data_IF_768190732128
#
_entry.id   IF_768190732128
#
_cell.length_a   1.000
_cell.length_b   1.000
_cell.length_c   1.000
_cell.angle_alpha   90.00
_cell.angle_beta   90.00
_cell.angle_gamma   90.00
#
_symmetry.space_group_name_H-M   'P 1'
#
loop_
_entity.id
_entity.type
_entity.pdbx_description
1 polymer ?
#
# COMPACT_ATOMS: atom_id res chain seq x y z
N UNK A 1 5.75 -15.30 16.08
CA UNK A 1 4.16 -15.27 14.75
C UNK A 1 4.97 -14.65 13.52
N UNK A 2 5.09 -15.27 12.34
CA UNK A 2 6.00 -14.50 11.17
C UNK A 2 4.24 -13.73 10.42
N UNK A 3 4.29 -12.46 10.23
CA UNK A 3 3.37 -11.91 9.69
C UNK A 3 4.06 -10.81 7.95
N UNK A 4 3.35 -11.73 7.00
CA UNK A 4 3.65 -10.51 5.40
C UNK A 4 2.66 -9.68 5.64
N UNK A 5 3.23 -8.35 5.13
CA UNK A 5 2.29 -7.27 4.83
C UNK A 5 2.76 -6.80 3.51
N UNK A 6 1.39 -6.79 3.34
CA UNK A 6 1.16 -6.59 1.71
C UNK A 6 0.51 -5.46 1.54
N UNK A 7 1.17 -3.84 0.87
CA UNK A 7 0.65 -2.50 0.61
C UNK A 7 1.39 -1.69 -0.19
N UNK A 8 0.67 -0.90 -0.67
CA UNK A 8 1.65 0.21 -1.36
C UNK A 8 2.88 0.78 -1.14
N UNK A 9 4.05 0.01 -0.76
CA UNK A 9 4.92 0.24 -0.28
C UNK A 9 6.07 0.92 -1.36
N UNK A 10 5.60 0.57 -2.72
CA UNK A 10 7.13 0.90 -3.40
C UNK A 10 6.81 2.57 -4.23
N UNK A 11 5.63 2.84 -4.15
CA UNK A 11 4.94 4.27 -4.81
C UNK A 11 6.11 5.18 -4.14
N UNK A 12 6.48 6.38 -5.11
CA UNK A 12 7.14 7.04 -4.60
C UNK A 12 6.21 8.24 -3.75
N UNK A 13 5.94 8.23 -2.73
CA UNK A 13 4.78 9.04 -1.96
C UNK A 13 4.79 9.11 -0.32
N UNK A 14 4.86 10.03 0.39
CA UNK A 14 5.10 9.92 1.44
C UNK A 14 4.05 9.15 2.53
N UNK A 15 2.68 9.42 2.00
CA UNK A 15 1.68 8.66 2.86
C UNK A 15 1.71 7.31 2.44
N UNK A 16 1.81 6.52 1.30
CA UNK A 16 2.70 5.10 1.48
C UNK A 16 3.23 4.69 2.17
N UNK A 17 4.82 5.02 1.66
CA UNK A 17 5.98 4.96 3.00
C UNK A 17 5.83 4.99 4.13
N UNK A 18 5.03 5.84 4.61
CA UNK A 18 4.86 5.93 6.03
C UNK A 18 3.97 4.99 6.75
N UNK A 19 2.50 4.81 5.88
CA UNK A 19 1.94 3.80 6.82
C UNK A 19 2.21 2.44 6.40
N UNK A 20 3.10 1.91 5.41
CA UNK A 20 3.96 0.86 5.43
C UNK A 20 5.06 0.80 6.58
N UNK A 21 5.70 1.76 6.46
CA UNK A 21 6.23 1.45 8.29
C UNK A 21 5.71 1.22 9.16
N UNK A 22 4.66 2.15 9.72
CA UNK A 22 4.07 2.99 10.86
C UNK A 22 3.71 0.79 11.13
N UNK A 23 2.74 0.40 9.88
CA UNK A 23 2.50 -0.89 10.78
C UNK A 23 3.29 -1.58 10.83
N UNK A 24 4.09 -1.75 10.03
CA UNK A 24 4.91 -2.93 10.37
C UNK A 24 5.76 -3.10 11.45
N UNK A 25 6.42 -1.64 12.06
CA UNK A 25 6.77 -1.16 12.94
C UNK A 25 6.08 -1.45 14.26
N UNK A 26 4.87 -0.90 14.18
CA UNK A 26 3.52 -1.28 15.69
C UNK A 26 3.49 -2.57 15.94
N UNK A 27 3.66 -3.51 15.00
CA UNK A 27 3.39 -5.08 14.67
C UNK A 27 4.97 -5.43 15.64
N UNK A 28 5.70 -5.24 14.96
CA UNK A 28 6.97 -5.71 15.72
C UNK A 28 7.20 -4.61 17.32
N UNK A 29 6.99 -4.26 17.89
CA UNK A 29 6.67 -4.14 18.80
C UNK A 29 5.83 -4.26 19.62
N UNK A 30 4.79 -4.86 19.38
CA UNK A 30 4.02 -6.05 19.61
C UNK A 30 4.37 -7.22 20.01
N UNK A 31 5.67 -7.54 19.81
CA UNK A 31 6.52 -8.68 19.41
C UNK A 31 6.25 -9.28 18.19
N UNK A 32 5.58 -8.98 17.31
CA UNK A 32 5.64 -9.83 16.45
C UNK A 32 6.41 -9.96 14.93
N UNK A 33 6.86 -10.49 14.41
CA UNK A 33 8.41 -10.29 13.16
C UNK A 33 7.90 -10.28 12.08
N UNK A 34 6.89 -9.14 11.80
CA UNK A 34 6.45 -8.31 10.83
C UNK A 34 7.66 -7.83 9.63
N UNK A 35 7.07 -8.47 8.26
CA UNK A 35 7.84 -7.47 6.95
C UNK A 35 6.98 -6.99 6.20
N UNK A 36 7.37 -6.35 5.25
CA UNK A 36 6.41 -6.32 4.13
C UNK A 36 6.77 -7.01 2.53
N UNK A 37 6.02 -7.80 2.17
CA UNK A 37 6.19 -8.27 1.03
C UNK A 37 6.34 -7.45 -0.07
N UNK A 38 7.73 -7.93 -0.74
CA UNK A 38 8.11 -6.67 -1.71
C UNK A 38 7.76 -7.09 -2.77
N UNK A 39 6.23 -6.79 -3.14
CA UNK A 39 5.65 -6.88 -4.45
C UNK A 39 5.54 -5.96 -5.24
N UNK A 40 6.21 -6.23 -6.27
CA UNK A 40 6.30 -5.25 -7.50
C UNK A 40 4.75 -5.56 -8.49
N UNK A 41 4.20 -4.36 -8.94
CA UNK A 41 3.35 -3.83 -9.37
C UNK A 41 3.34 -3.13 -10.30
N UNK A 42 3.64 -3.16 -11.86
CA UNK A 42 4.30 -2.25 -12.80
C UNK A 42 2.95 -0.92 -12.90
N UNK A 43 1.89 -1.50 -13.11
CA UNK A 43 0.93 -0.26 -13.36
C UNK A 43 1.02 0.44 -12.27
N UNK A 44 1.16 0.52 -10.60
CA UNK A 44 1.45 1.32 -9.76
C UNK A 44 2.32 2.12 -9.59
N UNK A 45 3.72 1.57 -10.14
CA UNK A 45 4.79 2.23 -10.93
C UNK A 45 5.22 3.19 -11.81
N UNK A 46 4.80 2.99 -13.14
CA UNK A 46 4.76 3.58 -14.21
C UNK A 46 4.62 5.02 -14.32
N UNK A 47 3.86 5.64 -13.08
CA UNK A 47 3.76 7.00 -12.90
C UNK A 47 4.55 7.67 -12.37
N UNK A 48 5.67 7.04 -11.63
CA UNK A 48 6.45 7.92 -10.85
C UNK A 48 8.38 7.78 -11.54
N UNK A 49 8.04 7.13 -13.06
CA UNK A 49 9.32 6.78 -13.91
C UNK A 49 9.38 8.44 -14.30
N UNK A 50 10.85 8.22 -14.49
CA UNK A 50 11.36 9.73 -14.96
C UNK A 50 10.42 10.37 -16.41
N UNK A 51 10.49 9.27 -16.90
CA UNK A 51 9.72 9.77 -18.20
C UNK A 51 8.60 8.86 -18.04
N UNK A 52 7.65 9.37 -18.14
CA UNK A 52 5.51 8.89 -17.90
C UNK A 52 5.16 8.44 -19.37
N UNK A 53 5.88 7.56 -20.20
CA UNK A 53 6.13 7.26 -21.63
C UNK A 53 4.48 7.06 -22.12
N UNK A 54 3.80 6.22 -21.31
CA UNK A 54 2.43 5.93 -21.46
C UNK A 54 1.33 7.68 -21.66
N UNK A 55 1.74 8.47 -21.12
CA UNK A 55 1.18 9.87 -21.38
C UNK A 55 1.44 10.10 -22.85
N UNK A 56 2.71 10.11 -23.18
CA UNK A 56 2.98 10.78 -24.32
C UNK A 56 2.11 11.22 -25.36
N UNK A 57 1.43 9.80 -25.87
CA UNK A 57 0.54 10.30 -27.12
C UNK A 57 -1.28 10.58 -26.80
N UNK A 58 -1.10 11.09 -25.53
CA UNK A 58 -2.56 11.85 -25.26
C UNK A 58 -2.14 13.38 -25.05
N UNK A 59 -0.79 13.18 -24.20
CA UNK A 59 -0.61 14.42 -23.81
C UNK A 59 1.15 14.80 -24.34
N UNK A 60 1.31 15.07 -25.51
CA UNK A 60 2.75 15.75 -25.75
C UNK A 60 3.34 16.23 -24.80
N UNK A 61 3.09 17.50 -24.38
CA UNK A 61 3.48 18.48 -23.88
C UNK A 61 4.43 18.23 -22.10
N UNK A 62 3.39 16.39 -22.01
CA UNK A 62 3.83 15.99 -20.94
C UNK A 62 5.25 15.56 -21.08
N UNK A 63 6.05 14.83 -22.20
CA UNK A 63 7.51 14.73 -22.77
C UNK A 63 8.38 16.15 -22.10
N UNK A 64 8.03 17.59 -22.91
CA UNK A 64 9.07 18.55 -22.49
C UNK A 64 8.60 18.69 -21.01
N UNK A 65 7.82 18.42 -19.70
CA UNK A 65 7.73 18.78 -18.41
C UNK A 65 8.49 17.60 -17.79
N UNK A 66 8.72 16.36 -18.42
CA UNK A 66 9.21 15.31 -18.10
C UNK A 66 10.72 15.27 -17.92
N UNK A 67 11.18 16.25 -19.67
CA UNK A 67 12.88 16.55 -19.65
C UNK A 67 13.52 17.58 -18.82
N UNK A 68 12.08 18.85 -18.89
CA UNK A 68 12.35 19.52 -17.71
C UNK A 68 12.79 19.16 -15.98
N UNK A 69 12.30 18.54 -15.90
CA UNK A 69 11.95 18.12 -14.55
C UNK A 69 12.98 17.08 -13.95
N UNK A 70 13.64 16.00 -15.16
CA UNK A 70 14.49 14.97 -15.05
C UNK A 70 15.28 14.60 -13.78
N UNK A 71 15.88 15.57 -13.46
CA UNK A 71 16.75 15.65 -12.01
C UNK A 71 16.24 15.55 -11.06
N UNK A 72 14.94 16.93 -10.92
CA UNK A 72 14.31 16.57 -9.74
C UNK A 72 13.66 15.28 -9.62
N UNK A 73 13.00 14.72 -10.60
CA UNK A 73 12.34 13.19 -10.00
C UNK A 73 13.68 12.23 -9.86
N UNK A 74 14.87 12.67 -10.81
CA UNK A 74 15.31 11.41 -10.59
C UNK A 74 15.84 11.15 -9.17
N UNK A 75 16.36 12.85 -8.31
CA UNK A 75 16.55 12.82 -6.85
C UNK A 75 15.39 12.37 -5.94
N UNK A 76 13.97 12.30 -6.43
CA UNK A 76 12.99 11.95 -5.86
C UNK A 76 12.82 10.99 -5.54
N UNK A 77 13.07 9.96 -6.43
CA UNK A 77 12.88 8.42 -6.89
C UNK A 77 13.97 7.92 -5.99
N UNK A 78 15.20 8.84 -5.87
CA UNK A 78 16.71 8.34 -5.46
C UNK A 78 16.08 8.02 -3.84
N UNK A 79 15.93 9.18 -3.40
CA UNK A 79 15.43 9.38 -1.44
C UNK A 79 14.43 8.24 -1.43
N UNK A 80 12.95 8.45 -1.94
CA UNK A 80 12.20 7.52 -1.71
C UNK A 80 13.02 5.79 -1.96
N UNK A 81 13.74 5.70 -2.72
CA UNK A 81 14.88 4.51 -2.93
C UNK A 81 15.35 4.25 -1.69
N UNK A 82 16.40 5.13 -1.36
CA UNK A 82 17.32 5.11 -0.09
C UNK A 82 16.04 5.02 1.55
N UNK A 83 15.18 5.68 1.26
CA UNK A 83 14.08 5.59 2.76
C UNK A 83 13.09 4.46 2.43
N UNK A 84 12.93 3.90 1.87
CA UNK A 84 12.57 2.24 1.76
C UNK A 84 13.82 1.25 2.19
N UNK A 85 14.76 1.45 1.71
CA UNK A 85 16.00 0.18 1.70
C UNK A 85 16.63 0.59 3.03
N UNK A 86 16.71 1.62 3.92
CA UNK A 86 16.66 1.88 5.09
C UNK A 86 15.95 1.55 6.07
N UNK A 87 14.31 1.85 6.00
CA UNK A 87 13.34 2.00 6.83
C UNK A 87 12.75 0.84 6.82
N UNK A 88 11.96 0.50 5.35
CA UNK A 88 11.12 -0.67 5.89
C UNK A 88 11.64 -2.30 5.62
N UNK A 89 11.09 -2.73 6.34
CA UNK A 89 11.82 -4.19 6.51
C UNK A 89 11.00 -4.78 5.33
N UNK A 90 11.50 -5.25 4.42
CA UNK A 90 11.15 -5.74 2.70
C UNK A 90 11.55 -7.03 3.07
N UNK A 91 10.50 -7.85 2.56
CA UNK A 91 10.56 -9.85 2.03
C UNK A 91 12.22 -9.41 1.20
N UNK A 92 12.72 -10.82 1.39
CA UNK A 92 14.07 -11.18 1.26
C UNK A 92 14.28 -11.41 -0.68
N UNK A 93 13.50 -11.82 -1.06
CA UNK A 93 12.42 -12.14 -2.47
C UNK A 93 11.80 -10.95 -2.57
N UNK A 94 11.54 -10.12 -3.72
CA UNK A 94 10.88 -9.59 -4.69
C UNK A 94 10.08 -10.44 -5.59
N UNK A 95 8.50 -10.23 -5.30
CA UNK A 95 7.69 -10.66 -6.18
C UNK A 95 7.13 -9.92 -6.85
N UNK A 96 7.11 -10.60 -8.34
CA UNK A 96 6.44 -9.91 -9.59
C UNK A 96 4.89 -10.59 -9.49
N UNK A 97 4.12 -10.61 -10.77
CA UNK A 97 2.98 -10.51 -11.14
C UNK A 97 2.51 -12.39 -11.26
N UNK A 98 3.84 -12.91 -11.66
CA UNK A 98 3.53 -14.37 -11.73
C UNK A 98 3.81 -15.40 -11.26
N UNK A 99 5.31 -15.45 -10.25
CA UNK A 99 5.96 -16.05 -9.62
C UNK A 99 6.03 -15.79 -8.18
N UNK A 100 6.58 -16.73 -7.43
CA UNK A 100 6.80 -16.98 -6.19
C UNK A 100 6.19 -16.61 -4.94
N UNK A 101 4.99 -16.80 -5.80
CA UNK A 101 3.69 -17.26 -4.32
C UNK A 101 3.66 -18.01 -3.69
N UNK A 102 3.45 -19.30 -3.89
CA UNK A 102 3.40 -20.61 -3.06
C UNK A 102 4.62 -20.11 -1.91
N UNK A 103 5.82 -19.89 -2.64
CA UNK A 103 6.82 -19.83 -1.36
C UNK A 103 6.72 -18.80 -0.44
N UNK A 104 6.00 -17.31 -0.97
CA UNK A 104 5.33 -16.69 0.03
C UNK A 104 4.93 -16.79 1.24
N UNK A 105 3.78 -17.26 0.26
CA UNK A 105 2.19 -18.29 0.87
C UNK A 105 2.76 -19.14 2.04
N UNK A 106 4.19 -19.61 2.39
CA UNK A 106 4.42 -20.88 2.91
C UNK A 106 5.29 -19.95 4.25
N UNK A 107 6.03 -19.35 3.68
CA UNK A 107 6.94 -18.35 4.64
C UNK A 107 6.71 -18.19 6.23
N UNK A 108 4.96 -17.26 5.69
CA UNK A 108 4.42 -16.78 7.53
C UNK A 108 3.42 -17.22 7.67
N UNK A 109 3.02 -17.03 9.20
CA UNK A 109 1.98 -17.92 9.59
C UNK A 109 0.62 -17.07 9.52
N UNK A 110 0.50 -15.30 9.17
CA UNK A 110 -0.40 -14.66 8.89
C UNK A 110 0.03 -13.76 8.23
N UNK A 111 -1.55 -13.08 6.69
CA UNK A 111 -1.07 -12.25 6.46
C UNK A 111 -1.97 -10.87 6.85
N UNK A 112 -1.57 -9.78 6.03
CA UNK A 112 -2.48 -8.25 6.01
C UNK A 112 -2.14 -7.95 4.88
N UNK A 113 -3.16 -7.63 4.88
CA UNK A 113 -3.20 -6.44 3.39
C UNK A 113 -3.76 -5.09 3.58
N UNK A 114 -3.04 -3.97 3.27
CA UNK A 114 -3.66 -2.82 3.80
C UNK A 114 -1.98 -2.28 4.30
N UNK A 115 -2.28 -0.87 4.80
CA UNK A 115 -3.28 0.19 4.41
C UNK A 115 -3.61 0.76 3.38
N UNK A 116 -3.36 2.12 2.94
CA UNK A 116 -3.86 2.58 1.75
C UNK A 116 -4.67 2.14 0.59
N UNK A 117 -4.62 2.62 -0.70
CA UNK A 117 -5.95 2.61 -1.74
C UNK A 117 -5.43 1.33 -2.50
N UNK A 118 -4.87 0.20 -1.75
CA UNK A 118 -5.15 -1.30 -2.32
C UNK A 118 -6.52 -1.79 -3.10
N UNK A 119 -7.18 -1.52 -2.34
CA UNK A 119 -8.95 -1.74 -2.64
C UNK A 119 -9.17 -0.71 -3.56
N UNK A 120 -8.57 0.38 -4.01
CA UNK A 120 -9.55 1.28 -5.18
C UNK A 120 -8.99 0.65 -6.67
N UNK A 121 -10.20 0.23 -6.93
CA UNK A 121 -10.11 -0.59 -8.86
C UNK A 121 -9.36 0.12 -9.39
N UNK A 122 -9.77 1.71 -9.88
CA UNK A 122 -8.96 2.70 -10.25
C UNK A 122 -7.22 2.91 -10.30
N UNK A 123 -7.05 2.64 -9.13
CA UNK A 123 -5.49 2.31 -9.07
C UNK A 123 -4.89 0.78 -9.30
N UNK A 124 -5.51 -0.14 -9.28
CA UNK A 124 -5.07 -1.50 -9.36
C UNK A 124 -5.26 -1.98 -11.01
N UNK A 125 -6.37 -1.03 -11.56
CA UNK A 125 -6.89 -1.55 -12.94
C UNK A 125 -7.79 -2.98 -12.42
N UNK A 126 -8.24 -2.55 -11.24
CA UNK A 126 -9.60 -4.07 -11.34
C UNK A 126 -8.82 -4.61 -9.93
N UNK A 127 -9.93 -5.66 -9.66
CA UNK A 127 -9.23 -6.53 -8.72
C UNK A 127 -7.82 -6.96 -8.53
N UNK A 128 -7.00 -6.90 -8.06
CA UNK A 128 -5.74 -7.59 -7.97
C UNK A 128 -5.79 -8.35 -7.03
N UNK A 129 -5.20 -9.22 -7.50
CA UNK A 129 -5.44 -10.61 -6.25
C UNK A 129 -4.40 -10.58 -4.91
N UNK A 130 -3.39 -10.22 -5.38
CA UNK A 130 -2.18 -9.92 -4.14
C UNK A 130 -2.74 -8.89 -3.22
N UNK A 131 -3.79 -7.92 -3.43
CA UNK A 131 -4.13 -7.31 -2.48
C UNK A 131 -5.16 -7.52 -1.66
N UNK A 132 -5.67 -8.48 -2.09
CA UNK A 132 -6.70 -9.40 -1.51
C UNK A 132 -6.03 -10.76 -0.87
N UNK A 133 -4.77 -11.25 -0.84
CA UNK A 133 -4.20 -12.09 -0.03
C UNK A 133 -4.98 -14.07 -0.83
N UNK A 134 -4.80 -13.49 -2.23
CA UNK A 134 -5.69 -14.34 -2.75
C UNK A 134 -4.85 -15.86 -3.25
N UNK A 135 -3.02 -15.57 -3.08
CA UNK A 135 -2.39 -16.85 -3.19
C UNK A 135 -2.60 -17.23 -1.85
N UNK A 136 -3.06 -17.08 -0.64
CA UNK A 136 -3.34 -17.28 0.82
C UNK A 136 -3.83 -18.79 0.88
N UNK A 137 -3.47 -19.33 1.56
CA UNK A 137 -4.48 -20.57 1.92
C UNK A 137 -4.59 -21.30 2.84
N UNK A 138 -5.58 -21.28 3.58
CA UNK A 138 -5.48 -22.39 5.08
C UNK A 138 -4.47 -21.53 5.87
N UNK A 139 -4.69 -20.30 5.73
CA UNK A 139 -3.53 -19.17 6.69
C UNK A 139 -4.60 -17.71 6.96
N UNK A 140 -4.48 -17.25 8.17
CA UNK A 140 -5.42 -15.66 8.48
C UNK A 140 -5.12 -14.89 7.17
N UNK A 141 -6.22 -14.53 6.85
CA UNK A 141 -5.67 -13.10 5.95
C UNK A 141 -6.67 -12.32 6.74
N UNK A 142 -6.34 -10.73 7.19
CA UNK A 142 -6.67 -9.44 7.41
C UNK A 142 -6.32 -8.56 7.11
N UNK A 143 -7.33 -8.10 6.74
CA UNK A 143 -7.63 -6.51 6.24
C UNK A 143 -7.34 -5.34 7.17
N UNK A 144 -6.24 -4.27 7.70
CA UNK A 144 -5.86 -3.26 7.96
C UNK A 144 -6.26 -1.96 7.11
N UNK A 145 -7.58 -1.32 7.65
CA UNK A 145 -7.52 0.22 7.23
C UNK A 145 -7.40 0.02 5.82
N UNK A 146 -7.54 -0.89 4.95
CA UNK A 146 -7.47 -0.87 3.24
C UNK A 146 -8.35 0.51 2.95
N UNK A 147 -7.93 1.23 1.31
CA UNK A 147 -9.39 2.15 1.37
C UNK A 147 -9.40 2.32 0.33
N UNK A 148 -10.84 2.35 -0.62
CA UNK A 148 -11.36 2.78 -1.94
C UNK A 148 -10.85 3.95 -2.39
N UNK A 149 -10.62 4.63 -1.20
CA UNK A 149 -10.52 6.58 -2.24
C UNK A 149 -12.09 6.81 -2.44
N UNK A 150 -12.10 7.39 -3.65
CA UNK A 150 -13.36 8.11 -4.20
C UNK A 150 -13.93 6.54 -5.08
N UNK A 151 -13.17 5.54 -5.10
CA UNK A 151 -13.93 4.52 -5.93
C UNK A 151 -15.54 4.33 -5.63
N UNK A 152 -16.36 3.90 -5.93
CA UNK A 152 -17.85 3.74 -6.08
C UNK A 152 -17.79 2.20 -6.78
N UNK A 153 -18.17 1.10 -5.77
CA UNK A 153 -17.89 -0.49 -6.35
C UNK A 153 -19.50 -0.60 -7.25
N UNK A 154 -18.99 -0.80 -8.57
CA UNK A 154 -19.63 -1.10 -9.75
C UNK A 154 -20.72 -2.42 -9.74
N UNK A 155 -21.55 -2.76 -9.99
CA UNK A 155 -22.15 -3.97 -10.19
C UNK A 155 -21.20 -4.88 -10.58
N UNK A 156 -19.89 -4.81 -11.67
CA UNK A 156 -19.78 -6.06 -12.48
C UNK A 156 -18.53 -6.51 -11.61
N UNK A 157 -18.08 -5.40 -10.16
CA UNK A 157 -17.44 -5.53 -9.56
C UNK A 157 -17.33 -6.68 -8.10
N UNK A 158 -18.63 -6.47 -8.11
CA UNK A 158 -19.42 -6.81 -6.50
C UNK A 158 -19.06 -8.22 -6.29
N UNK A 159 -19.71 -9.06 -7.29
CA UNK A 159 -19.18 -10.51 -6.94
C UNK A 159 -17.97 -10.78 -6.95
N UNK A 160 -16.68 -10.13 -7.99
CA UNK A 160 -15.18 -10.24 -7.97
C UNK A 160 -14.87 -9.91 -6.59
N UNK A 161 -15.45 -8.95 -5.57
CA UNK A 161 -14.55 -8.54 -4.69
C UNK A 161 -14.86 -9.70 -3.55
N UNK A 162 -16.65 -9.47 -3.41
CA UNK A 162 -17.16 -10.49 -2.36
C UNK A 162 -16.25 -11.97 -2.48
N UNK A 163 -16.04 -12.35 -3.78
CA UNK A 163 -15.13 -13.90 -3.49
C UNK A 163 -13.41 -13.49 -3.33
N UNK A 164 -13.03 -12.75 -3.29
CA UNK A 164 -12.14 -12.27 -3.04
C UNK A 164 -11.90 -11.71 -1.68
N UNK A 165 -12.91 -11.41 -0.77
CA UNK A 165 -13.13 -10.80 0.81
C UNK A 165 -13.87 -12.07 1.77
N UNK A 166 -14.15 -13.05 1.14
CA UNK A 166 -15.00 -14.49 2.04
C UNK A 166 -14.28 -15.15 2.67
N UNK A 167 -12.80 -15.31 2.53
CA UNK A 167 -12.06 -16.28 3.31
C UNK A 167 -11.26 -15.43 4.19
N UNK A 168 -11.30 -13.86 4.40
CA UNK A 168 -11.08 -13.17 5.76
C UNK A 168 -11.13 -13.79 6.81
N UNK A 169 -10.14 -13.55 7.82
CA UNK A 169 -10.66 -13.98 8.68
C UNK A 169 -11.14 -12.34 9.76
N UNK A 170 -10.61 -11.22 9.69
CA UNK A 170 -11.11 -10.21 10.02
C UNK A 170 -10.35 -8.70 8.64
N UNK A 171 -11.54 -8.04 8.67
CA UNK A 171 -11.45 -6.71 7.54
C UNK A 171 -11.52 -4.97 8.75
N UNK A 172 -11.04 -4.45 8.63
CA UNK A 172 -11.26 -3.33 9.13
C UNK A 172 -10.73 -2.08 7.74
N UNK A 173 -11.18 -0.79 7.77
CA UNK A 173 -11.36 -0.44 7.13
C UNK A 173 -11.31 1.08 7.18
N UNK A 174 -10.53 2.10 6.12
CA UNK A 174 -9.99 2.98 6.83
C UNK A 174 -10.93 4.48 6.96
N UNK A 175 -11.81 4.39 6.07
CA UNK A 175 -12.91 5.11 5.64
C UNK A 175 -14.72 4.24 6.16
N UNK A 176 -15.16 4.90 6.94
CA UNK A 176 -16.44 4.32 7.46
C UNK A 176 -18.06 4.43 5.96
N UNK A 177 -17.18 5.62 5.17
CA UNK A 177 -18.24 5.07 3.65
C UNK A 177 -17.78 4.11 3.00
N UNK A 178 -16.78 3.26 3.24
CA UNK A 178 -16.55 1.89 2.48
C UNK A 178 -17.51 1.09 3.54
N UNK A 179 -18.07 0.80 4.49
CA UNK A 179 -18.61 -0.05 5.36
C UNK A 179 -19.87 -0.18 4.69
N UNK A 180 -20.84 0.95 4.25
CA UNK A 180 -21.91 0.84 3.43
C UNK A 180 -21.80 0.08 2.22
N UNK A 181 -20.56 0.00 1.57
CA UNK A 181 -20.29 -0.35 0.16
C UNK A 181 -19.73 -1.92 0.45
N UNK A 182 -19.58 -2.51 1.71
CA UNK A 182 -19.04 -3.77 1.73
C UNK A 182 -20.17 -4.84 2.34
N UNK A 183 -20.70 -4.23 3.33
CA UNK A 183 -21.87 -4.45 3.86
C UNK A 183 -23.10 -5.01 2.31
N UNK A 184 -22.97 -4.43 1.66
CA UNK A 184 -23.98 -4.74 0.56
C UNK A 184 -23.34 -6.23 -0.36
N UNK A 185 -22.27 -6.59 -0.25
CA UNK A 185 -21.36 -7.47 -0.59
C UNK A 185 -22.33 -8.94 0.50
N UNK A 186 -22.82 -9.00 1.50
CA UNK A 186 -23.32 -9.67 2.57
C UNK A 186 -22.20 -10.63 3.17
N UNK A 187 -20.62 -10.24 3.45
CA UNK A 187 -19.88 -11.09 3.94
C UNK A 187 -20.11 -11.75 5.15
N UNK A 188 -19.21 -12.68 5.45
CA UNK A 188 -19.35 -13.27 6.47
C UNK A 188 -19.30 -12.88 8.22
N UNK A 189 -18.80 -11.74 8.20
CA UNK A 189 -17.63 -10.99 8.92
C UNK A 189 -18.27 -9.50 8.85
N UNK A 190 -18.10 -9.16 10.07
CA UNK A 190 -18.61 -7.57 10.34
C UNK A 190 -17.53 -6.78 10.11
N UNK A 191 -17.29 -5.54 9.47
CA UNK A 191 -16.15 -4.88 9.36
C UNK A 191 -16.36 -3.90 10.09
N UNK A 192 -15.44 -3.43 10.53
CA UNK A 192 -15.02 -1.60 11.48
C UNK A 192 -14.11 -0.31 11.05
N UNK A 193 -14.06 0.32 10.92
CA UNK A 193 -13.41 1.49 10.87
C UNK A 193 -12.27 1.06 12.08
N UNK A 194 -11.33 1.76 11.31
CA UNK A 194 -9.73 1.83 12.23
C UNK A 194 -9.13 2.92 12.09
N UNK A 195 -8.19 3.30 12.66
CA UNK A 195 -7.18 4.51 11.95
C UNK A 195 -6.24 4.14 11.12
N UNK A 196 -5.85 4.82 10.49
CA UNK A 196 -4.61 4.83 9.22
C UNK A 196 -3.21 4.54 10.07
N UNK A 197 -2.56 3.90 9.78
CA UNK A 197 -1.14 2.93 10.25
C UNK A 197 -0.14 4.38 11.23
N UNK A 198 -0.40 5.28 10.31
CA UNK A 198 0.49 5.90 11.03
C UNK A 198 0.10 6.53 12.16
N UNK A 199 -1.26 6.65 12.52
CA UNK A 199 -1.68 6.96 13.84
C UNK A 199 -1.37 6.23 14.92
N UNK A 200 -1.06 5.28 14.59
CA UNK A 200 -0.41 4.11 15.46
C UNK A 200 0.84 4.26 16.44
N UNK A 201 1.81 4.50 15.63
CA UNK A 201 2.76 5.02 15.97
C UNK A 201 2.74 6.47 17.22
N UNK A 202 3.50 6.43 17.91
CA UNK A 202 3.48 8.14 18.81
C UNK A 202 4.65 8.80 18.02
N UNK A 203 4.42 10.31 17.81
CA UNK A 203 5.37 11.14 17.85
C UNK A 203 7.01 10.81 18.04
N UNK A 204 7.08 10.20 19.13
CA UNK A 204 8.71 9.93 19.58
C UNK A 204 9.67 8.43 18.75
N UNK A 205 8.22 7.48 18.68
CA UNK A 205 8.76 6.17 17.64
C UNK A 205 9.19 7.15 16.11
N UNK A 206 8.50 8.07 15.58
CA UNK A 206 8.92 8.46 14.56
C UNK A 206 10.37 9.16 14.60
N UNK A 207 10.07 10.35 15.37
CA UNK A 207 11.49 10.68 15.65
C UNK A 207 12.69 9.90 16.41
N UNK A 208 12.47 8.69 16.96
CA UNK A 208 13.79 7.73 17.05
C UNK A 208 13.75 6.60 16.24
N UNK A 209 13.38 6.46 15.19
CA UNK A 209 13.15 5.13 14.54
C UNK A 209 13.79 6.13 13.46
N UNK A 210 12.89 7.16 12.46
CA UNK A 210 13.25 7.63 11.45
C UNK A 210 14.51 8.77 11.49
N UNK A 211 14.64 9.66 12.71
CA UNK A 211 16.10 10.74 12.98
C UNK A 211 15.75 11.24 12.08
N UNK A 212 14.31 12.30 11.76
CA UNK A 212 14.24 13.44 10.91
C UNK A 212 14.70 14.58 10.84
N UNK A 213 15.50 14.98 10.02
CA UNK A 213 16.10 16.38 9.99
C UNK A 213 15.25 17.39 10.78
N UNK A 214 15.91 18.16 11.43
CA UNK A 214 15.35 19.51 11.64
C UNK A 214 14.99 20.56 10.80
N UNK A 215 13.73 20.57 10.00
CA UNK A 215 14.11 22.20 9.42
C UNK A 215 13.63 23.14 9.54
N UNK A 216 14.52 24.13 10.05
CA UNK A 216 14.35 25.30 10.28
C UNK A 216 13.51 25.83 10.06
N UNK A 217 12.72 25.77 8.65
CA UNK A 217 12.15 26.91 7.69
C UNK A 217 11.17 25.77 6.87
N UNK A 218 9.94 25.05 7.16
CA UNK A 218 8.91 24.85 6.42
C UNK A 218 8.31 25.72 6.01
N UNK A 219 8.30 26.48 4.92
CA UNK A 219 7.73 27.16 4.33
C UNK A 219 6.82 26.42 3.52
N UNK A 220 5.13 25.73 3.82
CA UNK A 220 4.11 25.23 3.18
C UNK A 220 4.15 26.39 1.90
N UNK A 221 4.21 25.63 0.85
CA UNK A 221 3.57 26.53 -0.85
C UNK A 221 2.25 26.92 -0.18
N UNK A 222 2.20 28.20 0.01
CA UNK A 222 0.34 28.29 0.18
C UNK A 222 -0.05 28.27 -1.56
N UNK A 223 -1.14 27.28 -1.57
CA UNK A 223 -1.79 27.45 -2.63
C UNK A 223 -2.76 28.21 -2.25
N UNK A 224 -2.43 29.68 -3.36
CA UNK A 224 -3.38 30.42 -3.98
C UNK A 224 -4.51 29.98 -5.43
#
# INVERSE_FOLDING_TARGET
MKIGVITFHGADNYGSVLQAYALTEYLNDKGYDAEIIDYYFEHDYRQYKPFRTYLYSRQPKAFLSDVFSYSVHCKRIKNFQNFRKEFLKLSSVRIGASDGWQEIASYYDCFICGSDQIWNLNCTNGVCGPYFLDFVSGKRKIAYAPSMGDYLLLDNDREKMRKALEEFYAISVREASMIQMLEQLNLPISIQTVVDPTLLLKKEDYIQGLKPVSYTHLTLPTIA
#
